data_IF_924226574606
#
_entry.id   IF_924226574606
#
_cell.length_a   1.000
_cell.length_b   1.000
_cell.length_c   1.000
_cell.angle_alpha   90.00
_cell.angle_beta   90.00
_cell.angle_gamma   90.00
#
_symmetry.space_group_name_H-M   'P 1'
#
loop_
_entity.id
_entity.type
_entity.pdbx_description
1 polymer ?
#
# COMPACT_ATOMS: atom_id res chain seq x y z
N UNK A 1 19.56 -32.43 12.20
CA UNK A 1 20.64 -31.57 12.45
C UNK A 1 20.26 -29.99 12.61
N UNK A 2 19.97 -29.31 13.38
CA UNK A 2 20.23 -27.93 13.31
C UNK A 2 21.47 -27.52 12.06
N UNK A 3 20.89 -26.44 11.82
CA UNK A 3 22.34 -26.16 10.79
C UNK A 3 22.72 -25.09 11.42
N UNK A 4 24.02 -25.29 11.40
CA UNK A 4 25.12 -24.61 12.07
C UNK A 4 25.53 -23.24 11.71
N UNK A 5 25.14 -21.92 12.19
CA UNK A 5 24.71 -20.83 11.87
C UNK A 5 26.94 -20.41 11.22
N UNK A 6 26.90 -20.40 10.04
CA UNK A 6 28.20 -20.22 9.14
C UNK A 6 28.47 -18.34 9.56
N UNK A 7 29.44 -18.66 9.78
CA UNK A 7 30.32 -17.05 10.32
C UNK A 7 30.83 -16.44 9.42
N UNK A 8 30.91 -16.65 7.99
CA UNK A 8 31.12 -16.23 6.77
C UNK A 8 30.57 -15.19 6.78
N UNK A 9 31.64 -14.26 5.82
CA UNK A 9 30.64 -12.52 5.58
C UNK A 9 30.15 -12.82 4.50
N UNK A 10 29.05 -11.88 4.49
CA UNK A 10 27.54 -11.78 4.02
C UNK A 10 27.60 -10.53 3.32
N UNK A 11 27.97 -10.63 2.06
CA UNK A 11 27.62 -9.36 1.39
C UNK A 11 26.16 -8.71 0.98
N UNK A 12 26.00 -7.95 1.87
CA UNK A 12 24.21 -7.56 1.91
C UNK A 12 24.74 -6.24 2.44
N UNK A 13 25.10 -5.25 1.80
CA UNK A 13 25.31 -3.64 2.77
C UNK A 13 23.99 -2.70 2.13
N UNK A 14 23.46 -2.20 2.74
CA UNK A 14 21.98 -1.64 2.29
C UNK A 14 21.59 -0.62 1.36
N UNK A 15 23.23 -0.36 0.82
CA UNK A 15 23.39 0.31 -0.68
C UNK A 15 23.55 -0.47 -1.77
N UNK A 16 24.17 -1.73 -1.19
CA UNK A 16 23.59 -2.61 -2.69
C UNK A 16 22.51 -2.95 -3.18
N UNK A 17 21.72 -3.26 -2.20
CA UNK A 17 20.29 -3.81 -1.93
C UNK A 17 19.13 -3.19 -2.84
N UNK A 18 19.58 -1.36 -2.20
CA UNK A 18 19.10 -0.63 -2.47
C UNK A 18 19.04 -0.69 -4.22
N UNK A 19 20.62 -0.52 -4.45
CA UNK A 19 20.76 0.03 -5.91
C UNK A 19 20.63 -0.79 -6.67
N UNK A 20 20.33 -2.80 -6.54
CA UNK A 20 19.79 -3.28 -7.55
C UNK A 20 18.21 -3.37 -7.55
N UNK A 21 17.88 -3.42 -5.68
CA UNK A 21 16.42 -3.14 -6.23
C UNK A 21 15.54 -1.92 -6.77
N UNK A 22 15.92 -1.11 -6.21
CA UNK A 22 15.40 0.28 -7.07
C UNK A 22 15.43 0.41 -8.94
N UNK A 23 16.04 -0.34 -9.57
CA UNK A 23 16.25 -0.31 -10.78
C UNK A 23 15.13 -1.67 -11.42
N UNK A 24 14.27 -2.10 -10.82
CA UNK A 24 13.14 -2.75 -11.28
C UNK A 24 11.88 -3.01 -10.77
N UNK A 25 10.69 -2.60 -11.52
CA UNK A 25 9.62 -2.16 -11.29
C UNK A 25 9.21 -3.59 -10.41
N UNK A 26 9.58 -4.33 -10.50
CA UNK A 26 8.59 -5.45 -10.00
C UNK A 26 9.30 -6.17 -8.52
N UNK A 27 10.52 -5.48 -8.38
CA UNK A 27 11.32 -4.95 -6.71
C UNK A 27 10.14 -4.01 -5.93
N UNK A 28 10.57 -3.01 -6.83
CA UNK A 28 9.94 -1.98 -6.13
C UNK A 28 7.92 -2.09 -5.60
N UNK A 29 7.34 -2.96 -6.91
CA UNK A 29 5.97 -2.94 -6.55
C UNK A 29 6.12 -4.57 -5.20
N UNK A 30 6.50 -5.39 -5.07
CA UNK A 30 7.15 -6.25 -3.86
C UNK A 30 7.13 -5.38 -2.95
N UNK A 31 8.12 -4.79 -2.00
CA UNK A 31 8.36 -4.04 -1.40
C UNK A 31 6.83 -3.13 -0.98
N UNK A 32 6.63 -2.32 -1.99
CA UNK A 32 5.05 -1.39 -1.69
C UNK A 32 4.41 -1.83 -1.55
N UNK A 33 3.65 -3.45 -2.10
CA UNK A 33 2.65 -4.24 -1.83
C UNK A 33 2.49 -4.76 -0.43
N UNK A 34 3.77 -5.05 0.48
CA UNK A 34 4.23 -5.18 1.59
C UNK A 34 3.59 -4.30 2.60
N UNK A 35 4.41 -3.36 1.99
CA UNK A 35 4.33 -2.27 2.94
C UNK A 35 2.61 -1.18 3.38
N UNK A 36 2.26 -1.55 2.13
CA UNK A 36 0.69 -1.03 1.97
C UNK A 36 0.33 -1.69 2.98
N UNK A 37 0.14 -3.25 2.92
CA UNK A 37 -0.70 -4.19 3.96
C UNK A 37 -0.47 -3.76 4.80
N UNK A 38 0.90 -3.40 5.75
CA UNK A 38 1.02 -3.33 6.93
C UNK A 38 0.15 -1.88 6.87
N UNK A 39 0.55 -0.91 6.43
CA UNK A 39 -0.50 0.37 6.65
C UNK A 39 -1.95 0.06 6.58
N UNK A 40 -2.74 -0.64 5.78
CA UNK A 40 -3.97 -1.35 5.56
C UNK A 40 -4.34 -1.34 7.25
N UNK A 41 -3.47 -3.01 7.32
CA UNK A 41 -3.49 -4.02 8.43
C UNK A 41 -3.86 -2.90 9.72
N UNK A 42 -2.77 -1.86 9.96
CA UNK A 42 -2.72 -1.04 11.04
C UNK A 42 -3.63 0.02 11.42
N UNK A 43 -4.31 0.87 10.09
CA UNK A 43 -5.09 1.87 10.27
C UNK A 43 -6.30 1.44 10.01
N UNK A 44 -6.80 0.33 9.70
CA UNK A 44 -8.05 -0.80 9.68
C UNK A 44 -9.02 -0.06 11.03
N UNK A 45 -8.67 -0.26 12.30
CA UNK A 45 -9.03 0.24 13.15
C UNK A 45 -9.45 1.21 13.17
N UNK A 46 -9.04 2.61 12.94
CA UNK A 46 -9.14 3.82 13.00
C UNK A 46 -10.08 4.06 12.19
N UNK A 47 -10.32 3.33 10.96
CA UNK A 47 -11.45 3.55 10.45
C UNK A 47 -12.91 3.15 10.63
N UNK A 48 -12.27 1.64 11.28
CA UNK A 48 -13.78 1.23 11.99
C UNK A 48 -14.00 1.76 12.99
N UNK A 49 -13.17 2.67 13.78
CA UNK A 49 -14.03 3.73 14.90
C UNK A 49 -14.78 4.80 13.88
N UNK A 50 -14.16 5.27 13.27
CA UNK A 50 -14.81 6.74 12.43
C UNK A 50 -15.93 6.23 12.19
N UNK A 51 -16.24 4.86 11.36
CA UNK A 51 -17.49 4.29 10.87
C UNK A 51 -18.47 4.43 11.92
N UNK A 52 -18.00 3.36 13.04
CA UNK A 52 -19.18 3.15 14.00
C UNK A 52 -19.34 4.58 14.18
N UNK A 53 -18.83 5.65 14.60
CA UNK A 53 -19.09 7.10 15.25
C UNK A 53 -19.92 7.63 14.23
N UNK A 54 -19.99 7.52 12.82
CA UNK A 54 -20.68 8.06 11.64
C UNK A 54 -22.06 7.46 11.66
N UNK A 55 -22.03 6.40 12.09
CA UNK A 55 -23.40 5.51 12.24
C UNK A 55 -24.21 5.37 13.35
N UNK A 56 -23.74 5.82 14.75
CA UNK A 56 -24.10 5.91 16.22
C UNK A 56 -25.08 6.93 16.13
N UNK A 57 -25.71 7.97 15.43
CA UNK A 57 -26.46 9.31 15.66
C UNK A 57 -26.43 10.28 14.72
N UNK A 58 -27.23 10.91 13.95
CA UNK A 58 -27.04 12.02 13.38
C UNK A 58 -26.28 12.84 14.43
N UNK A 59 -26.21 13.09 15.31
CA UNK A 59 -25.01 14.16 15.71
C UNK A 59 -23.30 13.33 15.77
N UNK A 60 -23.74 12.27 15.93
CA UNK A 60 -22.43 11.33 15.63
C UNK A 60 -21.82 11.48 14.32
N UNK A 61 -22.65 11.53 12.84
CA UNK A 61 -22.72 11.77 12.06
C UNK A 61 -21.71 13.03 11.63
N UNK A 62 -22.84 14.68 12.30
CA UNK A 62 -22.23 15.59 12.15
C UNK A 62 -20.47 15.60 12.81
N UNK A 63 -20.49 15.20 14.00
CA UNK A 63 -19.36 15.38 14.61
C UNK A 63 -18.00 14.39 13.67
N UNK A 64 -18.19 13.32 13.15
CA UNK A 64 -17.30 12.72 12.32
C UNK A 64 -16.99 14.08 11.03
N UNK A 65 -17.95 14.51 10.47
CA UNK A 65 -18.13 14.92 9.30
C UNK A 65 -17.21 16.09 9.39
N UNK A 66 -17.94 17.34 10.49
CA UNK A 66 -17.24 18.86 10.34
C UNK A 66 -15.70 18.70 11.78
N UNK A 67 -16.18 17.83 12.74
CA UNK A 67 -15.00 17.92 13.83
C UNK A 67 -13.53 17.06 13.22
N UNK A 68 -14.35 15.74 13.15
CA UNK A 68 -13.04 14.55 12.63
C UNK A 68 -12.45 14.88 11.24
N UNK A 69 -13.02 14.77 10.17
CA UNK A 69 -12.66 15.61 9.04
C UNK A 69 -12.97 16.48 8.57
N UNK A 70 -12.52 17.94 10.18
CA UNK A 70 -11.99 19.46 9.62
C UNK A 70 -10.35 19.06 9.80
N UNK A 71 -10.51 18.38 10.75
CA UNK A 71 -8.91 18.26 11.21
C UNK A 71 -8.01 17.52 9.85
N UNK A 72 -7.45 18.58 9.16
CA UNK A 72 -6.17 18.21 7.75
C UNK A 72 -5.65 16.86 8.26
N UNK A 73 -5.28 17.03 9.27
CA UNK A 73 -3.88 15.56 10.03
C UNK A 73 -4.77 14.20 9.93
N UNK A 74 -5.93 14.33 10.17
CA UNK A 74 -7.03 13.44 10.03
C UNK A 74 -7.37 12.87 8.85
N UNK A 75 -7.65 13.84 7.84
CA UNK A 75 -8.01 14.02 6.44
C UNK A 75 -6.85 13.08 5.43
N UNK A 76 -5.28 13.85 6.23
CA UNK A 76 -4.27 12.89 5.74
C UNK A 76 -4.14 11.59 5.84
N UNK A 77 -4.42 11.48 7.55
CA UNK A 77 -4.15 9.91 7.66
C UNK A 77 -5.28 9.05 7.05
N UNK A 78 -6.05 9.15 6.84
CA UNK A 78 -7.43 8.59 6.00
C UNK A 78 -6.95 8.18 4.41
N UNK A 79 -6.08 9.65 3.75
CA UNK A 79 -5.43 9.61 2.69
C UNK A 79 -4.52 8.54 2.59
N UNK A 80 -3.61 8.24 3.41
CA UNK A 80 -2.69 7.25 4.12
C UNK A 80 -2.61 5.89 3.84
N UNK A 81 -3.61 5.79 4.26
CA UNK A 81 -4.90 4.28 4.75
C UNK A 81 -5.88 3.97 2.98
N UNK A 82 -5.94 5.03 2.72
CA UNK A 82 -6.74 4.64 1.26
C UNK A 82 -5.76 4.75 -0.30
N UNK A 83 -4.42 5.09 0.21
CA UNK A 83 -3.50 5.13 -0.73
C UNK A 83 -3.43 3.70 -0.97
N UNK A 84 -2.61 3.35 0.47
CA UNK A 84 -2.10 2.13 0.84
C UNK A 84 -3.03 0.85 0.23
N UNK A 85 -4.29 1.10 0.63
CA UNK A 85 -5.52 0.24 0.15
C UNK A 85 -5.70 0.09 -1.55
N UNK A 86 -5.68 1.15 -1.98
CA UNK A 86 -5.22 1.00 -3.59
C UNK A 86 -4.16 0.70 -4.06
N UNK A 87 -2.94 0.48 -3.24
CA UNK A 87 -1.67 0.19 -4.58
C UNK A 87 -2.10 -1.41 -3.75
N UNK A 88 -2.36 -1.37 -2.68
CA UNK A 88 -2.04 -3.21 -1.88
C UNK A 88 -3.14 -4.09 -2.84
N UNK A 89 -4.56 -3.09 -3.37
CA UNK A 89 -5.98 -4.11 -4.54
C UNK A 89 -5.38 -4.19 -5.52
N UNK A 90 -4.35 -3.02 -6.50
CA UNK A 90 -3.99 -2.95 -7.72
C UNK A 90 -3.11 -4.06 -7.46
N UNK A 91 -2.06 -4.28 -6.87
CA UNK A 91 -0.51 -5.30 -6.97
C UNK A 91 -1.52 -6.36 -6.59
N UNK A 92 -2.51 -7.08 -5.82
CA UNK A 92 -3.23 -7.87 -5.38
C UNK A 92 -3.63 -8.79 -6.40
N UNK A 93 -4.50 -7.68 -7.12
CA UNK A 93 -4.96 -8.34 -8.67
C UNK A 93 -3.55 -8.69 -9.43
N UNK A 94 -2.79 -8.17 -9.83
CA UNK A 94 -1.45 -8.36 -10.52
C UNK A 94 -0.73 -9.62 -9.97
N UNK A 95 -0.95 -9.96 -8.29
CA UNK A 95 -0.56 -11.04 -8.00
C UNK A 95 -1.62 -12.09 -8.51
N UNK A 96 -2.93 -12.33 -8.53
CA UNK A 96 -3.51 -13.39 -8.81
C UNK A 96 -3.46 -13.55 -9.59
N UNK A 97 -3.38 -12.66 -10.78
CA UNK A 97 -3.75 -13.35 -12.07
C UNK A 97 -2.07 -13.12 -12.11
N UNK A 98 -1.10 -13.34 -11.59
CA UNK A 98 0.20 -14.47 -12.02
C UNK A 98 0.07 -15.67 -11.27
N UNK A 99 -0.51 -15.99 -10.44
CA UNK A 99 -1.12 -16.99 -9.87
C UNK A 99 -2.01 -17.96 -10.59
N UNK A 100 -2.70 -17.40 -11.91
CA UNK A 100 -3.01 -18.12 -12.61
C UNK A 100 -2.62 -18.12 -13.73
N UNK A 101 -1.22 -17.80 -14.02
CA UNK A 101 -0.16 -17.96 -15.08
C UNK A 101 -0.37 -17.09 -16.10
N UNK A 102 -0.92 -15.83 -15.80
CA UNK A 102 -0.54 -14.97 -16.57
C UNK A 102 0.76 -13.73 -16.25
N UNK A 103 1.34 -13.22 -17.76
CA UNK A 103 2.64 -12.58 -17.31
C UNK A 103 3.82 -12.86 -16.90
N UNK A 104 3.87 -14.34 -16.62
CA UNK A 104 4.87 -15.10 -16.17
C UNK A 104 6.65 -14.81 -16.22
N UNK A 105 6.46 -14.20 -17.62
CA UNK A 105 7.78 -13.82 -18.01
C UNK A 105 8.45 -12.78 -17.64
N UNK A 106 9.63 -12.20 -17.60
CA UNK A 106 10.84 -11.47 -17.11
C UNK A 106 9.81 -10.78 -17.71
N UNK A 107 9.80 -9.98 -18.84
CA UNK A 107 9.38 -8.80 -19.71
C UNK A 107 7.74 -8.59 -19.57
N UNK A 108 6.92 -9.19 -19.07
CA UNK A 108 5.65 -9.51 -18.90
C UNK A 108 5.43 -9.06 -17.79
N UNK A 109 6.03 -9.61 -16.78
CA UNK A 109 6.29 -9.73 -15.24
C UNK A 109 6.72 -7.88 -15.11
N UNK A 110 7.64 -7.24 -15.80
CA UNK A 110 8.30 -5.82 -15.18
C UNK A 110 6.61 -4.88 -16.25
N UNK A 111 5.84 -5.03 -17.23
CA UNK A 111 5.19 -4.58 -17.85
C UNK A 111 3.73 -4.58 -17.11
N UNK A 112 3.74 -5.76 -16.42
CA UNK A 112 2.22 -5.70 -15.35
C UNK A 112 3.13 -5.07 -14.24
N UNK A 113 3.87 -4.70 -13.69
CA UNK A 113 4.86 -4.36 -12.62
C UNK A 113 4.57 -2.76 -12.64
N UNK A 114 4.53 -2.68 -14.02
CA UNK A 114 4.84 -0.84 -13.98
C UNK A 114 3.30 -0.60 -14.40
N UNK A 115 2.50 -1.17 -14.74
CA UNK A 115 1.24 -0.92 -15.11
C UNK A 115 0.36 -0.61 -13.73
N UNK A 116 0.68 -1.50 -12.84
CA UNK A 116 -0.13 -1.71 -11.28
C UNK A 116 0.74 -0.62 -10.73
N UNK A 117 1.96 -0.14 -10.95
CA UNK A 117 2.68 1.69 -10.39
C UNK A 117 1.50 2.77 -10.82
N UNK A 118 1.86 2.92 -12.48
CA UNK A 118 0.85 3.92 -13.22
C UNK A 118 -0.93 4.31 -12.37
N UNK A 119 -0.83 2.88 -12.77
CA UNK A 119 -3.00 2.73 -11.80
C UNK A 119 -3.15 3.42 -10.48
N UNK A 120 -2.20 2.67 -9.54
CA UNK A 120 -1.87 3.09 -8.43
C UNK A 120 -1.65 4.78 -8.41
N UNK A 121 -0.48 5.32 -8.77
CA UNK A 121 -0.23 6.69 -8.80
C UNK A 121 -1.31 7.56 -9.06
N UNK A 122 -2.44 7.09 -10.22
CA UNK A 122 -3.27 8.08 -10.81
C UNK A 122 -4.72 7.55 -9.86
N UNK A 123 -4.64 6.47 -8.96
CA UNK A 123 -5.56 6.03 -7.99
C UNK A 123 -5.59 7.06 -6.89
N UNK A 124 -4.07 6.92 -6.71
CA UNK A 124 -3.87 7.53 -4.89
C UNK A 124 -3.78 9.03 -4.95
N UNK A 125 -3.43 9.88 -6.54
CA UNK A 125 -3.57 11.48 -6.79
C UNK A 125 -4.87 11.73 -6.64
N UNK A 126 -5.64 11.02 -7.30
CA UNK A 126 -7.40 11.13 -7.41
C UNK A 126 -7.79 11.29 -5.64
N UNK A 127 -7.67 9.83 -5.11
CA UNK A 127 -7.97 10.02 -3.85
C UNK A 127 -7.32 11.33 -2.71
N UNK A 128 -6.41 11.44 -2.96
CA UNK A 128 -5.48 12.87 -2.21
C UNK A 128 -6.31 14.07 -2.63
N UNK A 129 -6.71 14.02 -3.89
CA UNK A 129 -7.74 15.59 -4.32
C UNK A 129 -9.44 15.64 -3.85
N UNK A 130 -10.02 14.01 -3.85
CA UNK A 130 -10.68 13.89 -3.22
C UNK A 130 -11.33 14.33 -1.50
N UNK A 131 -9.90 13.44 -1.09
CA UNK A 131 -9.97 13.56 0.71
C UNK A 131 -9.48 15.05 1.17
N UNK A 132 -8.99 15.34 0.25
CA UNK A 132 -7.77 16.37 0.90
C UNK A 132 -8.71 17.99 0.18
N UNK A 133 -8.96 18.34 -0.16
CA UNK A 133 -10.29 19.28 -1.03
C UNK A 133 -11.97 19.05 -1.07
#
# INVERSE_FOLDING_TARGET
>A
MPAVKSNRPVNLSMGQVLAVNLRSPVAIASILHRLSGVIVFLLVAVLLWILDKSLSSPEGFDYVKNVVFGNIIVRFIVWVFVAGLIFHFIAGIKHLLADMGFAEELQSGRIAATISLILSALGIIAAFVWIMF
#
